data_IF_749354158950
#
_entry.id   IF_749354158950
#
_cell.length_a   1.000
_cell.length_b   1.000
_cell.length_c   1.000
_cell.angle_alpha   90.00
_cell.angle_beta   90.00
_cell.angle_gamma   90.00
#
_symmetry.space_group_name_H-M   'P 1'
#
loop_
_entity.id
_entity.type
_entity.pdbx_description
1 polymer ?
#
# COMPACT_ATOMS: atom_id res chain seq x y z
N UNK A 1 -6.77 -20.80 30.33
CA UNK A 1 -6.25 -19.02 29.52
C UNK A 1 -7.93 -19.59 28.16
N UNK A 2 -9.08 -19.05 28.55
CA UNK A 2 -9.74 -19.14 27.36
C UNK A 2 -10.07 -18.67 26.46
N UNK A 3 -9.98 -19.32 25.35
CA UNK A 3 -10.10 -19.04 23.81
C UNK A 3 -10.31 -17.98 23.43
N UNK A 4 -10.31 -17.01 22.96
CA UNK A 4 -10.94 -15.77 22.17
C UNK A 4 -11.79 -16.22 20.82
N UNK A 5 -12.73 -16.00 21.07
CA UNK A 5 -13.70 -16.89 19.82
C UNK A 5 -13.08 -15.65 18.74
N UNK A 6 -12.69 -16.11 17.49
CA UNK A 6 -12.70 -15.94 16.00
C UNK A 6 -11.21 -15.86 15.56
N UNK A 7 -10.27 -16.17 15.94
CA UNK A 7 -9.42 -16.61 15.08
C UNK A 7 -9.09 -17.59 14.19
N UNK A 8 -9.09 -17.51 12.86
CA UNK A 8 -9.43 -18.82 12.32
C UNK A 8 -7.99 -19.64 12.34
N UNK A 9 -7.94 -20.86 12.23
CA UNK A 9 -6.83 -21.96 12.49
C UNK A 9 -6.42 -22.51 11.40
N UNK A 10 -5.89 -21.96 10.25
CA UNK A 10 -5.99 -23.05 9.39
C UNK A 10 -4.95 -24.46 9.71
N UNK A 11 -5.52 -25.71 8.89
CA UNK A 11 -4.80 -26.98 9.39
C UNK A 11 -3.76 -26.75 8.61
N UNK A 12 -2.86 -27.71 9.07
CA UNK A 12 -1.31 -27.83 8.34
C UNK A 12 -1.15 -28.64 6.61
N UNK A 13 -2.74 -29.10 6.35
CA UNK A 13 -2.62 -29.69 5.02
C UNK A 13 -2.97 -28.16 4.31
N UNK A 14 -4.12 -27.39 4.45
CA UNK A 14 -4.82 -26.20 4.14
C UNK A 14 -3.53 -24.69 3.82
N UNK A 15 -2.75 -24.74 4.75
CA UNK A 15 -1.36 -24.09 4.96
C UNK A 15 -0.27 -25.00 3.86
N UNK A 16 -0.32 -26.08 3.77
CA UNK A 16 0.74 -26.48 2.44
C UNK A 16 0.14 -26.36 1.29
N UNK A 17 -1.45 -27.08 1.21
CA UNK A 17 -1.99 -26.67 0.05
C UNK A 17 -1.68 -25.61 -0.99
N UNK A 18 -2.27 -24.43 -0.30
CA UNK A 18 -2.37 -23.01 -0.53
C UNK A 18 -1.24 -22.19 -0.29
N UNK A 19 0.22 -22.61 -0.11
CA UNK A 19 1.25 -22.21 0.42
C UNK A 19 2.35 -22.15 -1.52
N UNK A 20 0.94 -21.10 -2.22
CA UNK A 20 1.77 -21.13 -3.31
C UNK A 20 2.17 -19.94 -3.73
N UNK A 21 3.44 -19.51 -5.07
CA UNK A 21 3.23 -18.46 -5.73
C UNK A 21 2.80 -17.88 -6.35
N UNK A 22 2.30 -16.43 -5.46
CA UNK A 22 0.78 -15.35 -6.38
C UNK A 22 0.72 -14.06 -5.95
N UNK A 23 0.47 -13.07 -6.74
CA UNK A 23 0.28 -11.94 -6.47
C UNK A 23 -0.44 -11.09 -5.64
N UNK A 24 0.21 -10.00 -4.98
CA UNK A 24 -0.16 -9.60 -3.33
C UNK A 24 -1.83 -8.81 -4.03
N UNK A 25 -2.31 -8.53 -5.64
CA UNK A 25 -3.12 -7.96 -6.25
C UNK A 25 -3.44 -6.43 -5.62
N UNK A 26 -1.81 -5.79 -5.55
CA UNK A 26 -1.96 -4.71 -5.37
C UNK A 26 -2.42 -3.42 -6.63
N UNK A 27 -2.44 -4.51 -8.13
CA UNK A 27 -3.04 -3.86 -8.91
C UNK A 27 -3.79 -5.54 -9.66
N UNK A 28 -4.70 -5.35 -10.87
CA UNK A 28 -4.85 -5.98 -11.64
C UNK A 28 -4.91 -5.49 -13.23
N UNK A 29 -5.02 -5.71 -14.03
CA UNK A 29 -3.38 -6.74 -14.23
C UNK A 29 -2.25 -6.36 -13.12
N UNK A 30 -1.28 -7.27 -13.11
CA UNK A 30 0.03 -6.71 -12.33
C UNK A 30 1.35 -6.17 -13.14
N UNK A 31 1.80 -5.05 -11.92
CA UNK A 31 3.22 -4.60 -12.48
C UNK A 31 3.72 -5.45 -13.85
N UNK A 32 4.27 -6.96 -13.36
CA UNK A 32 4.72 -7.57 -14.69
C UNK A 32 4.29 -7.70 -16.17
N UNK A 33 3.27 -7.47 -15.96
CA UNK A 33 2.21 -7.39 -17.29
C UNK A 33 2.49 -6.06 -18.28
N UNK A 34 3.03 -5.10 -17.59
CA UNK A 34 3.04 -3.50 -18.09
C UNK A 34 4.16 -3.68 -18.74
N UNK A 35 4.43 -3.31 -20.42
CA UNK A 35 4.71 -2.77 -21.62
C UNK A 35 5.62 -1.57 -21.73
N UNK A 36 6.91 -1.55 -21.99
CA UNK A 36 7.54 -0.28 -22.59
C UNK A 36 7.29 0.78 -24.05
N UNK A 37 5.97 -0.18 -24.58
CA UNK A 37 5.06 0.54 -25.77
C UNK A 37 4.07 1.27 -25.24
N UNK A 38 3.60 1.38 -23.99
CA UNK A 38 2.84 2.68 -23.26
C UNK A 38 3.84 3.74 -22.29
N UNK A 39 4.81 4.50 -23.35
CA UNK A 39 5.36 5.65 -23.28
C UNK A 39 4.77 6.94 -22.92
N UNK A 40 5.02 7.95 -22.86
CA UNK A 40 4.75 9.18 -22.43
C UNK A 40 3.54 9.95 -22.90
N UNK A 41 3.75 9.75 -24.40
CA UNK A 41 2.26 10.42 -25.46
C UNK A 41 1.24 9.51 -24.71
N UNK A 42 1.07 8.05 -24.85
CA UNK A 42 -0.03 7.28 -23.93
C UNK A 42 -0.09 7.66 -22.74
N UNK A 43 0.36 8.22 -21.69
CA UNK A 43 -0.37 8.18 -20.54
C UNK A 43 -1.13 10.30 -21.03
N UNK A 44 -0.38 10.62 -21.54
CA UNK A 44 -0.82 12.24 -21.74
C UNK A 44 -2.26 12.27 -22.69
N UNK A 45 -2.31 11.04 -23.20
CA UNK A 45 -3.28 10.90 -23.49
C UNK A 45 -4.61 10.29 -22.62
N UNK A 46 -3.73 9.63 -21.67
CA UNK A 46 -5.25 8.89 -20.93
C UNK A 46 -5.20 10.52 -19.64
N UNK A 47 -4.25 11.11 -19.57
CA UNK A 47 -5.07 12.45 -18.68
C UNK A 47 -5.63 13.12 -19.19
N UNK A 48 -6.02 13.65 -20.72
CA UNK A 48 -6.65 14.51 -21.33
C UNK A 48 -7.43 13.48 -21.27
N UNK A 49 -8.24 12.32 -21.30
CA UNK A 49 -9.61 11.72 -21.28
C UNK A 49 -9.78 11.67 -20.11
N UNK A 50 -9.30 11.40 -18.71
CA UNK A 50 -9.44 11.85 -17.56
C UNK A 50 -9.62 13.09 -17.26
N UNK A 51 -9.50 14.23 -18.05
CA UNK A 51 -9.26 15.71 -17.81
C UNK A 51 -10.79 16.38 -18.18
N UNK A 52 -11.59 15.26 -19.12
CA UNK A 52 -12.74 15.28 -19.97
C UNK A 52 -13.98 15.50 -19.04
N UNK A 53 -13.69 14.65 -18.00
CA UNK A 53 -15.07 14.80 -16.16
C UNK A 53 -15.08 16.47 -16.11
N UNK A 54 -16.07 16.44 -14.82
CA UNK A 54 -16.57 17.47 -14.30
C UNK A 54 -15.02 18.63 -13.54
N UNK A 55 -14.80 19.60 -13.60
CA UNK A 55 -13.87 20.02 -12.76
C UNK A 55 -13.86 19.86 -11.24
N UNK A 56 -14.79 19.83 -10.72
CA UNK A 56 -14.98 18.92 -9.40
C UNK A 56 -15.04 17.45 -9.20
N UNK A 57 -14.96 17.33 -10.17
CA UNK A 57 -15.23 15.36 -10.19
C UNK A 57 -13.54 14.32 -9.37
N UNK A 58 -13.69 13.93 -8.68
CA UNK A 58 -12.68 13.68 -7.75
C UNK A 58 -11.69 13.04 -7.89
N UNK A 59 -10.16 13.30 -7.89
CA UNK A 59 -8.90 13.32 -8.28
C UNK A 59 -8.25 12.70 -6.94
N UNK A 60 -7.03 11.76 -7.03
CA UNK A 60 -6.66 11.08 -6.09
C UNK A 60 -4.88 11.75 -6.51
N UNK A 61 -4.02 12.00 -5.69
CA UNK A 61 -2.99 12.48 -5.83
C UNK A 61 -1.52 11.89 -5.35
N UNK A 62 -0.91 10.81 -5.56
CA UNK A 62 0.42 10.45 -5.28
C UNK A 62 1.58 10.83 -5.40
N UNK A 63 2.34 11.67 -4.40
CA UNK A 63 3.32 11.93 -4.91
C UNK A 63 4.74 11.01 -4.38
N UNK A 64 5.73 10.39 -5.23
CA UNK A 64 6.43 9.79 -4.78
C UNK A 64 7.75 10.82 -4.37
N UNK A 65 8.32 10.52 -3.00
CA UNK A 65 9.62 11.33 -2.54
C UNK A 65 10.54 10.32 -2.22
N UNK A 66 11.36 9.49 -3.05
CA UNK A 66 12.03 8.34 -2.66
C UNK A 66 13.82 8.35 -1.77
N UNK A 67 14.15 9.77 -1.52
CA UNK A 67 15.11 10.19 -0.06
C UNK A 67 14.70 9.62 1.31
N UNK A 68 15.99 9.03 1.95
CA UNK A 68 16.00 8.67 3.18
C UNK A 68 17.34 8.89 4.03
N UNK A 69 17.61 9.15 4.97
CA UNK A 69 18.66 9.04 5.86
C UNK A 69 19.54 8.22 5.78
N UNK A 70 19.21 6.78 5.68
CA UNK A 70 19.75 5.64 6.40
C UNK A 70 18.67 4.47 5.29
N UNK A 71 19.94 3.31 4.83
CA UNK A 71 19.31 2.17 4.18
C UNK A 71 18.89 1.56 5.31
N UNK A 72 17.27 1.47 5.38
CA UNK A 72 17.22 -0.06 6.07
C UNK A 72 17.44 -1.37 5.43
N UNK A 73 17.73 -2.93 6.15
CA UNK A 73 18.60 -3.38 5.32
C UNK A 73 17.31 -4.38 5.10
N UNK A 74 16.13 -4.45 5.59
CA UNK A 74 14.84 -5.18 4.80
C UNK A 74 14.04 -4.23 3.94
N UNK A 75 13.96 -3.06 3.48
CA UNK A 75 13.13 -1.80 2.81
C UNK A 75 13.18 -2.66 1.32
N UNK A 76 12.47 -2.98 0.82
CA UNK A 76 11.83 -3.46 -0.48
C UNK A 76 11.46 -1.93 -1.30
N UNK A 77 11.24 -0.70 -0.65
CA UNK A 77 10.50 0.44 -1.59
C UNK A 77 11.82 0.95 -2.47
N UNK A 78 11.64 1.76 -2.97
CA UNK A 78 12.32 2.70 -4.21
C UNK A 78 13.01 3.61 -3.39
N UNK A 79 14.34 3.64 -2.88
CA UNK A 79 14.87 4.90 -1.94
C UNK A 79 16.01 5.50 -2.78
N UNK A 80 16.52 6.52 -2.39
CA UNK A 80 17.64 7.20 -3.31
C UNK A 80 18.15 7.14 -1.52
N UNK A 81 19.54 7.25 -0.84
CA UNK A 81 20.20 7.29 0.23
C UNK A 81 20.86 8.89 0.17
N UNK A 82 20.74 9.93 0.97
CA UNK A 82 21.40 10.64 1.40
C UNK A 82 21.54 11.12 2.42
N UNK A 83 22.56 12.01 3.19
CA UNK A 83 22.33 12.55 4.64
C UNK A 83 22.21 13.87 4.18
N UNK A 84 22.21 14.74 3.32
CA UNK A 84 22.27 16.02 2.75
C UNK A 84 20.67 15.84 2.34
N UNK A 85 20.19 16.84 3.18
CA UNK A 85 18.75 17.19 2.70
C UNK A 85 18.56 18.38 1.37
N UNK A 86 19.53 18.83 1.13
CA UNK A 86 19.76 19.72 -0.11
C UNK A 86 19.99 18.61 -1.71
N UNK A 87 19.94 17.46 -1.37
CA UNK A 87 19.99 16.51 -2.34
C UNK A 87 18.76 16.08 -2.87
N UNK A 88 17.56 16.87 -2.43
CA UNK A 88 16.45 16.38 -2.62
C UNK A 88 15.95 17.86 -3.53
N UNK A 89 16.54 19.02 -3.71
CA UNK A 89 16.26 20.22 -4.08
C UNK A 89 16.15 19.74 -5.91
N UNK A 90 17.04 19.60 -6.23
CA UNK A 90 16.80 19.26 -7.67
C UNK A 90 15.81 18.41 -8.09
N UNK A 91 15.50 17.53 -7.29
CA UNK A 91 14.57 16.74 -7.13
C UNK A 91 12.95 17.09 -7.23
N UNK A 92 12.68 18.22 -6.29
CA UNK A 92 11.66 18.89 -6.10
C UNK A 92 11.78 20.38 -7.46
N UNK A 93 12.63 20.68 -7.67
CA UNK A 93 12.40 21.19 -9.26
C UNK A 93 11.82 20.43 -10.25
N UNK A 94 12.13 18.92 -10.40
CA UNK A 94 12.02 18.13 -11.31
C UNK A 94 10.27 17.91 -11.26
N UNK A 95 10.42 17.41 -9.84
CA UNK A 95 8.83 17.07 -9.32
C UNK A 95 8.20 18.07 -9.44
N UNK A 96 7.89 19.66 -9.62
CA UNK A 96 7.52 20.30 -10.18
C UNK A 96 7.22 20.83 -11.21
N UNK A 97 8.02 20.60 -12.54
CA UNK A 97 7.81 20.73 -13.60
C UNK A 97 6.45 19.57 -13.87
N UNK A 98 7.35 18.09 -13.75
CA UNK A 98 6.08 17.05 -13.52
C UNK A 98 4.97 17.56 -13.66
N UNK A 99 4.27 18.12 -12.39
CA UNK A 99 3.56 18.46 -11.48
C UNK A 99 2.86 19.55 -12.55
N UNK A 100 3.30 20.31 -13.36
CA UNK A 100 2.72 21.15 -14.29
C UNK A 100 2.68 20.48 -15.95
N UNK A 101 2.94 19.82 -16.31
CA UNK A 101 3.04 19.23 -17.34
C UNK A 101 1.73 17.94 -17.03
N UNK A 102 1.82 17.63 -16.26
CA UNK A 102 0.50 16.39 -15.73
C UNK A 102 -1.00 17.53 -15.58
N UNK A 103 -0.72 18.53 -15.02
CA UNK A 103 -1.77 19.48 -14.05
C UNK A 103 -2.44 20.14 -15.75
N UNK A 104 -1.53 20.19 -16.65
CA UNK A 104 -1.95 20.93 -18.06
C UNK A 104 -2.56 19.81 -18.99
N UNK A 105 -2.53 18.43 -18.77
CA UNK A 105 -2.89 17.35 -19.83
C UNK A 105 -4.30 17.03 -19.02
N UNK A 106 -4.86 17.50 -17.71
CA UNK A 106 -5.95 16.93 -16.80
C UNK A 106 -6.49 18.55 -17.26
N UNK A 107 -6.31 19.63 -18.13
CA UNK A 107 -6.74 20.70 -18.26
C UNK A 107 -7.82 21.60 -17.11
N UNK A 108 -9.18 21.58 -16.59
CA UNK A 108 -10.55 21.98 -15.80
C UNK A 108 -10.22 20.83 -14.38
N UNK A 109 -9.72 19.85 -14.75
CA UNK A 109 -9.86 18.92 -13.56
C UNK A 109 -9.25 18.78 -12.60
N UNK A 110 -9.15 19.67 -11.72
CA UNK A 110 -8.34 20.10 -10.48
C UNK A 110 -8.72 19.59 -9.05
N UNK A 111 -9.88 19.22 -8.84
CA UNK A 111 -10.67 18.83 -7.41
C UNK A 111 -9.96 17.39 -7.23
N UNK A 112 -9.35 17.64 -5.89
CA UNK A 112 -8.29 16.67 -5.10
C UNK A 112 -9.28 15.85 -3.65
N UNK A 113 -9.47 14.56 -3.97
CA UNK A 113 -10.22 13.69 -2.98
C UNK A 113 -8.99 13.40 -1.91
N UNK A 114 -7.71 13.06 -2.80
CA UNK A 114 -7.02 12.66 -2.10
C UNK A 114 -6.10 12.81 -2.24
N UNK A 115 -4.79 13.44 -1.14
CA UNK A 115 -3.33 13.29 -1.72
C UNK A 115 -2.42 12.40 -0.34
N UNK A 116 -1.25 11.72 -0.85
CA UNK A 116 -0.58 10.68 -0.32
C UNK A 116 0.23 11.00 -0.66
N UNK A 117 1.77 11.32 0.47
CA UNK A 117 2.55 11.40 0.37
C UNK A 117 3.91 10.32 0.86
N UNK A 118 4.55 9.72 -0.19
CA UNK A 118 5.13 8.22 0.00
C UNK A 118 6.58 8.36 -0.61
N UNK A 119 7.32 7.12 -0.60
CA UNK A 119 8.13 6.38 -1.02
C UNK A 119 9.03 5.59 0.34
N UNK A 120 10.21 6.80 0.36
CA UNK A 120 11.32 7.05 1.18
C UNK A 120 10.98 7.48 2.45
N UNK A 121 11.57 8.59 2.56
CA UNK A 121 10.94 9.28 3.88
C UNK A 121 10.84 10.71 3.13
N UNK A 122 9.26 10.72 2.90
CA UNK A 122 8.81 12.11 2.98
C UNK A 122 9.46 13.73 3.42
N UNK A 123 9.57 12.98 4.85
CA UNK A 123 10.06 13.86 5.97
C UNK A 123 11.39 14.16 6.10
N UNK A 124 12.10 13.49 5.31
CA UNK A 124 13.87 13.81 4.60
C UNK A 124 13.40 15.26 4.34
N UNK A 125 12.44 16.21 3.24
CA UNK A 125 12.62 17.38 3.11
C UNK A 125 12.07 17.97 4.49
N UNK A 126 13.17 19.06 4.12
CA UNK A 126 13.04 20.24 5.31
C UNK A 126 11.96 21.03 5.33
N UNK A 127 11.16 21.43 6.37
CA UNK A 127 10.15 22.38 7.05
C UNK A 127 9.83 23.34 5.68
N UNK A 128 10.65 24.29 5.01
CA UNK A 128 11.11 24.73 3.34
C UNK A 128 10.54 23.59 2.60
N UNK A 129 11.25 22.79 1.85
CA UNK A 129 10.81 21.77 1.22
C UNK A 129 9.51 21.57 1.06
N UNK A 130 9.21 21.28 2.48
CA UNK A 130 7.89 20.87 2.12
C UNK A 130 6.47 21.90 1.94
N UNK A 131 6.50 22.93 2.71
CA UNK A 131 6.18 24.09 2.19
C UNK A 131 6.09 24.18 0.68
N UNK A 132 7.59 24.57 0.10
CA UNK A 132 7.45 24.68 -1.39
C UNK A 132 6.61 23.82 -1.97
N UNK A 133 6.90 22.50 -2.02
CA UNK A 133 6.00 21.44 -2.28
C UNK A 133 4.76 21.11 -2.34
N UNK A 134 3.94 21.82 -1.18
CA UNK A 134 2.80 21.91 -0.93
C UNK A 134 1.98 23.04 -1.80
N UNK A 135 2.68 24.37 -2.08
CA UNK A 135 2.76 25.58 -2.54
C UNK A 135 2.24 25.32 -3.56
N UNK A 136 3.44 25.04 -4.20
CA UNK A 136 3.49 24.49 -5.82
C UNK A 136 1.75 23.88 -6.16
N UNK A 137 2.17 22.91 -5.07
CA UNK A 137 0.80 21.66 -5.48
C UNK A 137 -0.64 22.18 -5.62
N UNK A 138 -0.67 23.50 -4.61
CA UNK A 138 -1.94 24.35 -4.67
C UNK A 138 -2.56 25.18 -5.67
N UNK A 139 -1.08 25.46 -6.12
CA UNK A 139 -1.67 26.25 -7.17
C UNK A 139 -2.60 25.69 -8.51
N UNK A 140 -2.18 24.40 -8.44
CA UNK A 140 -2.61 24.05 -9.54
C UNK A 140 -3.69 22.87 -9.36
N UNK A 141 -4.00 22.38 -8.44
CA UNK A 141 -5.28 21.88 -8.04
C UNK A 141 -5.65 22.69 -6.79
N UNK A 142 -6.82 21.79 -6.20
CA UNK A 142 -8.07 22.72 -5.11
C UNK A 142 -8.47 21.29 -4.44
N UNK A 143 -7.75 21.02 -2.52
CA UNK A 143 -8.63 19.85 -2.21
C UNK A 143 -10.24 20.53 -2.21
N UNK A 144 -10.56 19.39 -2.06
CA UNK A 144 -11.90 19.10 -1.39
C UNK A 144 -12.34 19.08 0.16
N UNK A 145 -13.42 19.81 0.25
CA UNK A 145 -13.48 19.90 1.63
C UNK A 145 -13.10 18.80 2.72
N UNK A 146 -13.44 17.38 2.17
CA UNK A 146 -13.66 15.89 3.14
C UNK A 146 -12.57 15.51 2.48
N UNK A 147 -11.23 15.79 1.74
CA UNK A 147 -10.08 15.72 0.87
C UNK A 147 -9.62 14.86 2.02
N UNK A 148 -8.78 13.46 2.04
CA UNK A 148 -7.64 12.54 2.91
C UNK A 148 -6.38 13.47 2.51
N UNK A 149 -5.55 13.71 2.68
CA UNK A 149 -4.30 14.59 2.99
C UNK A 149 -3.38 13.49 3.70
N UNK A 150 -2.30 12.81 3.56
CA UNK A 150 -1.37 11.76 4.07
C UNK A 150 -0.10 11.79 3.70
N UNK A 151 0.52 11.63 4.60
CA UNK A 151 1.87 11.40 4.72
C UNK A 151 2.27 10.25 5.43
N UNK A 152 3.42 9.55 4.60
CA UNK A 152 4.36 8.87 5.19
C UNK A 152 5.57 9.48 6.56
N UNK A 153 5.98 8.86 7.15
CA UNK A 153 6.64 9.23 8.48
C UNK A 153 7.58 8.21 9.12
N UNK A 154 9.10 8.65 9.65
CA UNK A 154 9.68 8.12 10.09
C UNK A 154 10.28 8.74 11.75
N UNK A 155 9.57 7.96 12.72
CA UNK A 155 9.03 8.91 14.16
C UNK A 155 10.99 9.11 14.43
N UNK A 156 12.16 8.62 14.28
CA UNK A 156 13.50 9.29 14.34
C UNK A 156 14.20 10.39 13.79
N UNK A 157 13.05 10.34 12.65
CA UNK A 157 13.80 11.55 11.63
C UNK A 157 12.68 12.66 11.64
N UNK A 158 11.62 12.64 11.48
CA UNK A 158 9.89 13.43 11.49
C UNK A 158 10.55 14.37 12.87
N UNK A 159 10.75 15.65 13.15
CA UNK A 159 10.33 16.69 14.23
C UNK A 159 8.75 17.29 14.53
N UNK A 160 8.70 17.21 15.61
CA UNK A 160 7.45 18.27 16.13
C UNK A 160 7.48 19.57 15.03
N UNK A 161 7.85 20.13 14.73
CA UNK A 161 8.23 21.39 13.76
C UNK A 161 7.56 20.63 12.38
N UNK A 162 8.23 19.82 11.98
CA UNK A 162 7.80 19.50 10.77
C UNK A 162 5.93 18.84 10.85
N UNK A 163 5.48 18.07 11.91
CA UNK A 163 4.33 17.55 12.02
C UNK A 163 3.37 19.21 12.07
N UNK A 164 3.61 20.33 12.98
CA UNK A 164 3.02 21.03 12.86
C UNK A 164 2.39 21.93 11.59
N UNK A 165 3.96 22.12 10.83
CA UNK A 165 3.95 22.64 9.43
C UNK A 165 2.74 21.51 8.62
N UNK A 166 3.06 20.50 8.69
CA UNK A 166 2.19 19.73 7.83
C UNK A 166 0.64 19.47 8.10
N UNK A 167 0.16 19.97 9.43
CA UNK A 167 -0.81 20.32 9.75
C UNK A 167 -1.70 21.28 9.32
N UNK A 168 -0.54 22.61 9.25
CA UNK A 168 -1.28 23.54 8.67
C UNK A 168 -1.02 23.68 7.31
N UNK A 169 -0.67 23.09 6.54
CA UNK A 169 -0.42 22.86 5.19
C UNK A 169 -1.53 22.38 5.31
N UNK A 170 -2.32 21.40 5.59
CA UNK A 170 -3.67 20.76 5.59
C UNK A 170 -3.81 19.14 5.94
N UNK A 171 -2.31 18.42 5.67
CA UNK A 171 -2.20 17.23 6.19
C UNK A 171 -3.12 16.62 7.04
N UNK A 172 -4.07 15.61 7.66
CA UNK A 172 -4.65 15.22 8.56
C UNK A 172 -4.52 13.69 9.15
N UNK A 173 -3.76 12.97 8.01
CA UNK A 173 -3.21 11.86 8.16
C UNK A 173 -2.17 11.58 8.44
N UNK A 174 -1.51 10.67 8.88
CA UNK A 174 -0.21 10.02 8.97
C UNK A 174 0.06 8.55 9.37
N UNK A 175 1.18 8.25 8.57
CA UNK A 175 1.46 6.65 8.58
C UNK A 175 2.99 6.68 9.17
N UNK A 176 3.02 6.24 10.39
CA UNK A 176 4.16 6.18 10.90
C UNK A 176 5.04 4.38 10.51
N UNK A 177 6.29 4.42 10.29
CA UNK A 177 6.95 2.95 10.11
C UNK A 177 8.01 2.60 11.56
N UNK A 178 7.49 1.76 11.68
CA UNK A 178 8.15 1.15 13.14
C UNK A 178 9.06 0.09 12.91
N UNK A 179 7.99 -0.74 12.46
CA UNK A 179 8.55 -2.29 12.21
C UNK A 179 8.66 -2.99 13.44
N UNK A 180 9.67 -2.66 14.36
CA UNK A 180 9.89 -3.55 15.64
C UNK A 180 10.23 -2.69 16.53
N UNK A 181 10.11 -2.68 17.89
CA UNK A 181 10.96 -2.04 18.76
C UNK A 181 12.01 -2.93 19.49
N UNK A 182 12.64 -4.25 19.21
CA UNK A 182 13.37 -4.95 19.85
C UNK A 182 14.60 -5.18 19.31
N UNK A 183 15.82 -4.09 20.13
CA UNK A 183 16.73 -3.71 20.06
C UNK A 183 17.37 -4.57 19.06
N UNK A 184 17.63 -5.75 19.36
CA UNK A 184 18.50 -6.91 18.58
C UNK A 184 17.71 -6.89 16.95
N UNK A 185 16.61 -6.57 17.05
CA UNK A 185 16.01 -6.99 15.44
C UNK A 185 16.47 -5.39 14.84
N UNK A 186 16.37 -3.99 15.12
CA UNK A 186 16.62 -3.08 15.37
C UNK A 186 17.83 -3.14 14.72
N UNK A 187 19.02 -3.33 15.55
CA UNK A 187 20.18 -3.64 14.92
C UNK A 187 20.35 -4.55 13.82
N UNK A 188 20.17 -5.67 13.63
CA UNK A 188 20.09 -6.76 12.67
C UNK A 188 19.31 -5.96 11.02
N UNK A 189 18.69 -4.84 11.22
CA UNK A 189 17.71 -4.25 10.59
C UNK A 189 18.46 -2.97 9.99
N UNK A 190 19.34 -2.45 10.89
CA UNK A 190 19.54 -0.67 10.66
C UNK A 190 18.64 -0.20 10.44
N UNK A 191 17.82 0.01 12.14
CA UNK A 191 16.53 1.10 11.91
C UNK A 191 16.50 1.06 13.49
N UNK A 192 17.53 1.92 14.10
CA UNK A 192 17.08 2.62 15.12
C UNK A 192 16.21 3.44 15.81
N UNK A 193 15.35 3.26 16.65
CA UNK A 193 14.54 3.84 16.88
C UNK A 193 14.00 3.29 18.59
N UNK A 194 13.16 4.48 19.22
CA UNK A 194 12.82 4.28 20.79
C UNK A 194 11.38 4.60 20.89
N UNK A 195 10.36 3.39 21.40
CA UNK A 195 9.64 3.60 22.03
C UNK A 195 8.60 5.00 22.55
N UNK A 196 9.76 5.32 23.16
CA UNK A 196 9.23 6.95 23.50
C UNK A 196 9.14 8.03 22.23
N UNK A 197 9.98 7.97 21.42
CA UNK A 197 10.20 8.87 20.42
C UNK A 197 8.89 8.80 19.59
N UNK A 198 8.38 7.45 19.31
CA UNK A 198 7.44 7.07 18.96
C UNK A 198 6.12 7.68 19.50
N UNK A 199 5.88 7.56 20.78
CA UNK A 199 4.96 7.66 21.58
C UNK A 199 4.95 9.37 21.69
N UNK A 200 6.23 10.36 21.62
CA UNK A 200 5.82 11.87 21.48
C UNK A 200 5.51 12.17 20.46
N UNK A 201 5.71 11.72 19.26
CA UNK A 201 5.14 11.61 18.18
C UNK A 201 3.78 11.57 17.38
N UNK A 202 3.70 10.49 18.49
CA UNK A 202 1.91 10.60 18.07
C UNK A 202 0.82 10.94 18.80
N UNK A 203 1.28 11.31 20.15
CA UNK A 203 0.56 12.45 21.08
C UNK A 203 0.64 13.66 20.84
N UNK A 204 1.96 14.43 19.97
CA UNK A 204 2.05 15.94 19.32
C UNK A 204 0.97 15.91 17.88
N UNK A 205 1.23 14.74 17.41
CA UNK A 205 0.09 14.26 16.02
C UNK A 205 -1.29 14.54 16.46
N UNK A 206 -2.26 13.62 17.43
CA UNK A 206 -3.16 13.45 17.97
C UNK A 206 -3.38 15.50 18.66
N UNK A 207 -2.60 16.05 19.50
CA UNK A 207 -2.92 17.34 19.73
C UNK A 207 -3.44 17.86 18.63
N UNK A 208 -2.60 17.98 17.70
CA UNK A 208 -2.70 18.58 16.37
C UNK A 208 -3.87 18.16 15.56
N UNK A 209 -4.96 17.27 15.97
CA UNK A 209 -6.29 16.43 15.78
C UNK A 209 -5.89 15.96 14.42
N UNK A 210 -4.73 15.30 14.15
CA UNK A 210 -4.48 14.45 13.11
C UNK A 210 -5.58 13.05 13.65
N UNK A 211 -5.85 12.18 12.27
CA UNK A 211 -6.87 10.75 12.76
C UNK A 211 -6.21 10.21 11.93
N UNK A 212 -6.83 8.93 12.09
CA UNK A 212 -6.49 7.73 11.10
C UNK A 212 -4.64 7.44 11.28
N UNK A 213 -3.95 7.63 12.18
CA UNK A 213 -2.69 7.70 12.45
C UNK A 213 -2.60 5.98 12.00
N UNK A 214 -1.67 5.73 11.21
CA UNK A 214 -1.27 4.08 11.02
C UNK A 214 0.42 3.44 11.89
N UNK A 215 0.38 2.76 12.28
CA UNK A 215 1.70 2.13 12.16
C UNK A 215 1.64 0.86 11.84
N UNK A 216 3.37 1.37 10.97
CA UNK A 216 3.46 -0.17 10.23
C UNK A 216 4.51 -0.92 10.88
N UNK A 217 4.31 -2.25 11.17
CA UNK A 217 5.08 -3.62 11.73
C UNK A 217 5.36 -4.25 10.95
N UNK A 218 6.36 -4.82 10.96
CA UNK A 218 6.92 -6.44 9.95
C UNK A 218 7.22 -7.55 10.57
N UNK A 219 6.44 -8.83 10.44
CA UNK A 219 6.99 -10.21 10.97
C UNK A 219 8.00 -11.01 10.37
N UNK A 220 8.57 -11.89 10.55
CA UNK A 220 9.62 -12.19 9.96
C UNK A 220 11.03 -11.76 9.65
N UNK A 221 11.44 -10.65 11.01
CA UNK A 221 12.43 -10.51 10.53
C UNK A 221 13.65 -11.03 11.69
N UNK A 222 14.75 -10.76 11.26
CA UNK A 222 16.14 -11.62 11.84
C UNK A 222 15.62 -11.39 13.55
N UNK A 223 16.17 -12.45 14.09
CA UNK A 223 16.05 -12.52 15.46
C UNK A 223 14.36 -12.18 16.15
N UNK A 224 13.53 -12.16 15.07
CA UNK A 224 12.17 -11.78 16.03
C UNK A 224 11.89 -13.45 16.53
N UNK A 225 11.51 -13.50 17.72
CA UNK A 225 11.03 -14.91 18.42
C UNK A 225 9.51 -14.35 19.33
N UNK A 226 8.48 -15.32 19.66
CA UNK A 226 6.93 -14.49 20.00
C UNK A 226 6.92 -14.14 21.14
N UNK A 227 8.19 -14.45 22.11
CA UNK A 227 8.61 -13.65 22.97
C UNK A 227 9.04 -12.34 23.34
N UNK A 228 9.59 -12.20 22.07
CA UNK A 228 10.35 -10.90 21.92
C UNK A 228 9.08 -9.91 21.09
N UNK A 229 8.31 -10.65 20.05
CA UNK A 229 7.25 -9.51 19.28
C UNK A 229 6.41 -9.72 20.31
N UNK A 230 5.69 -10.44 21.09
CA UNK A 230 4.84 -10.42 22.45
C UNK A 230 5.44 -8.54 22.95
N UNK A 231 6.64 -8.43 23.05
CA UNK A 231 6.59 -7.21 24.05
C UNK A 231 6.73 -6.17 23.53
N UNK A 232 7.18 -5.99 21.75
CA UNK A 232 6.59 -5.17 20.76
C UNK A 232 5.25 -4.87 20.28
N UNK A 233 4.41 -5.80 20.66
CA UNK A 233 2.48 -5.55 20.27
C UNK A 233 2.30 -5.00 21.48
N UNK A 234 2.54 -5.66 22.88
CA UNK A 234 2.17 -4.64 23.77
C UNK A 234 2.22 -3.37 24.36
N UNK A 235 3.88 -2.81 23.77
CA UNK A 235 4.22 -1.88 23.61
C UNK A 235 3.49 -1.08 22.41
N UNK A 236 3.06 -1.49 21.77
CA UNK A 236 2.44 -0.73 20.16
C UNK A 236 0.82 -0.49 20.65
N UNK A 237 0.02 -1.58 21.40
CA UNK A 237 -1.16 -1.64 22.05
C UNK A 237 -1.01 -0.54 22.83
N UNK A 238 -0.44 -0.23 23.65
CA UNK A 238 0.03 0.79 24.81
C UNK A 238 -0.12 2.14 24.11
N UNK A 239 0.02 2.25 22.77
CA UNK A 239 0.28 3.76 22.44
C UNK A 239 -1.21 3.95 21.47
N UNK A 240 -1.66 2.34 21.05
CA UNK A 240 -3.29 2.43 20.70
C UNK A 240 -3.46 3.46 18.94
N UNK A 241 -2.77 3.24 18.58
CA UNK A 241 -2.65 3.42 16.93
C UNK A 241 -3.91 3.44 16.33
N UNK A 242 -4.44 4.00 15.95
CA UNK A 242 -5.83 4.18 15.02
C UNK A 242 -6.05 3.02 13.94
N UNK A 243 -4.85 2.81 13.01
CA UNK A 243 -4.63 1.86 12.46
C UNK A 243 -3.90 0.92 12.90
N UNK A 244 -3.24 -0.41 11.98
CA UNK A 244 -2.06 -0.88 12.01
C UNK A 244 -1.70 -1.85 10.48
N UNK A 245 -0.70 -1.78 9.90
CA UNK A 245 -0.86 -2.63 9.12
C UNK A 245 0.36 -3.75 9.48
N UNK A 246 0.75 -4.80 9.02
CA UNK A 246 1.40 -5.52 9.91
C UNK A 246 1.86 -6.39 8.76
N UNK A 247 2.84 -6.38 7.89
CA UNK A 247 3.46 -6.76 6.93
C UNK A 247 4.30 -7.93 6.70
N UNK A 248 3.97 -9.15 6.10
CA UNK A 248 5.00 -10.05 6.09
C UNK A 248 6.47 -9.98 5.19
N UNK A 249 7.57 -9.94 5.98
CA UNK A 249 8.81 -9.77 5.45
C UNK A 249 8.93 -10.72 4.49
N UNK A 250 9.55 -10.06 3.05
CA UNK A 250 9.85 -10.47 1.68
C UNK A 250 11.71 -10.44 1.95
N UNK A 251 12.44 -11.23 2.20
CA UNK A 251 13.43 -11.71 2.07
C UNK A 251 13.59 -12.05 0.38
N UNK A 252 14.45 -11.36 -0.52
CA UNK A 252 14.85 -11.77 -1.99
C UNK A 252 16.05 -10.85 -2.03
N UNK A 253 17.10 -11.82 -1.33
CA UNK A 253 18.73 -11.02 -1.35
C UNK A 253 19.04 -10.86 -2.88
N UNK A 254 18.22 -11.49 -3.73
CA UNK A 254 19.13 -12.01 -5.40
C UNK A 254 18.65 -10.67 -5.97
N UNK A 255 17.69 -9.87 -5.69
CA UNK A 255 16.75 -8.96 -6.63
C UNK A 255 17.29 -7.38 -5.48
N UNK A 256 17.29 -7.39 -4.25
CA UNK A 256 17.45 -6.56 -3.68
C UNK A 256 18.93 -6.68 -2.43
N UNK A 257 19.72 -6.44 -3.07
CA UNK A 257 20.96 -7.13 -2.92
C UNK A 257 21.52 -6.41 -1.09
N UNK A 258 20.89 -5.49 -1.12
CA UNK A 258 21.44 -4.91 0.48
C UNK A 258 20.99 -5.53 1.55
N UNK A 259 19.72 -6.41 1.34
CA UNK A 259 19.22 -8.03 2.37
C UNK A 259 20.39 -8.59 2.52
N UNK A 260 21.22 -8.93 1.72
CA UNK A 260 22.18 -9.63 2.15
C UNK A 260 22.94 -9.33 3.51
N UNK A 261 23.04 -7.90 4.25
CA UNK A 261 23.62 -6.99 5.25
C UNK A 261 23.14 -7.81 6.49
N UNK A 262 21.69 -8.21 6.48
CA UNK A 262 20.98 -9.03 7.40
C UNK A 262 21.62 -10.95 7.48
N UNK A 263 21.68 -10.75 8.44
CA UNK A 263 22.15 -12.13 9.23
C UNK A 263 20.97 -13.11 8.77
N UNK A 264 20.95 -13.89 7.60
CA UNK A 264 19.66 -15.52 6.84
C UNK A 264 19.87 -16.31 7.68
N UNK A 265 20.63 -16.43 8.64
CA UNK A 265 20.65 -17.69 9.59
C UNK A 265 19.51 -17.29 10.42
N UNK A 266 19.73 -15.87 10.82
CA UNK A 266 19.04 -15.54 12.38
C UNK A 266 17.49 -15.06 11.47
N UNK A 267 16.75 -15.13 10.44
CA UNK A 267 15.40 -14.88 9.56
C UNK A 267 14.29 -16.87 10.67
N UNK A 268 13.62 -15.98 10.67
CA UNK A 268 12.60 -17.36 11.93
C UNK A 268 12.49 -17.99 10.88
N UNK A 269 11.84 -19.53 10.68
CA UNK A 269 11.39 -20.85 10.24
C UNK A 269 9.69 -20.49 9.89
N UNK A 270 9.16 -20.75 8.51
CA UNK A 270 8.38 -20.71 8.74
C UNK A 270 7.02 -20.91 9.38
N UNK A 271 6.98 -21.84 10.44
CA UNK A 271 6.78 -21.90 11.66
C UNK A 271 6.37 -21.08 12.43
N UNK A 272 7.37 -20.58 12.51
CA UNK A 272 7.94 -19.42 13.55
C UNK A 272 7.03 -17.82 13.41
N UNK A 273 6.99 -17.97 11.83
CA UNK A 273 7.06 -16.83 11.34
C UNK A 273 5.19 -17.24 10.69
N UNK A 274 4.53 -17.88 11.11
CA UNK A 274 2.74 -18.08 11.52
C UNK A 274 2.65 -18.03 12.59
N UNK A 275 3.73 -18.38 13.60
CA UNK A 275 3.09 -17.54 15.17
C UNK A 275 3.26 -16.55 15.42
N UNK A 276 4.28 -15.57 14.76
CA UNK A 276 4.43 -14.29 14.85
C UNK A 276 3.09 -13.38 14.34
N UNK A 277 2.96 -13.76 12.96
CA UNK A 277 1.60 -13.42 12.53
C UNK A 277 0.20 -13.79 13.56
N UNK A 278 0.07 -14.83 14.13
CA UNK A 278 -1.29 -15.33 14.75
C UNK A 278 -0.86 -14.22 16.30
N UNK A 279 0.01 -14.48 16.83
CA UNK A 279 0.36 -13.54 18.07
C UNK A 279 -0.45 -11.96 17.67
N UNK A 280 0.58 -11.48 16.47
CA UNK A 280 -0.59 -9.92 16.00
C UNK A 280 -1.67 -9.75 15.61
N UNK A 281 -2.21 -11.20 14.87
CA UNK A 281 -3.74 -11.06 14.73
C UNK A 281 -4.31 -11.10 15.94
N UNK A 282 -4.11 -11.96 17.08
CA UNK A 282 -4.74 -12.52 18.02
C UNK A 282 -4.70 -11.11 19.45
N UNK A 283 -3.37 -10.29 19.38
CA UNK A 283 -3.33 -9.37 20.02
C UNK A 283 -3.98 -8.29 19.60
N UNK A 284 -3.78 -7.51 18.39
CA UNK A 284 -5.07 -6.79 17.84
C UNK A 284 -6.39 -7.05 18.02
N UNK A 285 -7.00 -8.01 17.41
CA UNK A 285 -8.66 -8.34 17.59
C UNK A 285 -8.99 -8.66 19.17
N UNK A 286 -8.01 -9.24 20.34
CA UNK A 286 -8.24 -9.25 21.30
C UNK A 286 -7.69 -8.02 22.12
N UNK A 287 -7.56 -6.78 21.61
CA UNK A 287 -7.37 -5.22 21.96
C UNK A 287 -8.73 -4.83 21.26
N UNK A 288 -9.63 -5.31 20.42
CA UNK A 288 -11.04 -5.00 20.29
C UNK A 288 -10.49 -3.96 18.72
N UNK A 289 -9.44 -4.35 17.89
CA UNK A 289 -9.35 -3.89 17.13
C UNK A 289 -10.09 -4.61 15.89
N UNK A 290 -10.31 -4.56 14.55
CA UNK A 290 -11.30 -4.78 13.40
C UNK A 290 -10.09 -5.34 12.27
N UNK A 291 -10.69 -6.40 12.18
CA UNK A 291 -8.95 -6.91 10.84
C UNK A 291 -9.99 -6.72 9.31
N UNK A 292 -9.27 -5.65 8.77
CA UNK A 292 -9.89 -4.96 7.42
C UNK A 292 -9.59 -5.99 6.23
N UNK A 293 -8.33 -6.37 6.50
CA UNK A 293 -7.97 -7.18 5.18
C UNK A 293 -6.61 -7.52 5.60
N UNK A 294 -6.64 -9.12 5.14
CA UNK A 294 -4.61 -9.58 5.35
C UNK A 294 -3.61 -9.41 6.66
N UNK A 295 -3.44 -8.28 6.81
CA UNK A 295 -2.70 -7.52 7.48
C UNK A 295 -2.98 -6.42 8.02
N UNK A 296 -3.86 -5.61 7.57
CA UNK A 296 -4.23 -4.24 8.03
C UNK A 296 -5.51 -4.62 9.16
N UNK A 297 -5.27 -3.55 10.48
CA UNK A 297 -6.37 -3.67 11.19
C UNK A 297 -6.77 -1.90 11.51
N UNK A 298 -7.87 -1.65 12.20
CA UNK A 298 -8.51 -0.46 12.30
C UNK A 298 -9.44 -0.59 13.99
N UNK A 299 -9.17 0.73 14.20
CA UNK A 299 -10.13 0.78 15.56
C UNK A 299 -11.72 0.80 14.81
N UNK A 300 -13.19 -0.09 15.58
CA UNK A 300 -13.69 -0.10 15.40
C UNK A 300 -14.47 1.10 14.31
N UNK A 301 -14.54 2.29 15.39
CA UNK A 301 -14.85 3.61 15.09
C UNK A 301 -14.18 4.24 13.44
N UNK A 302 -13.10 3.94 13.39
CA UNK A 302 -12.51 4.14 11.51
C UNK A 302 -13.51 4.00 10.77
N UNK A 303 -13.22 4.55 9.51
CA UNK A 303 -13.95 4.48 8.65
C UNK A 303 -13.34 3.38 7.88
N UNK A 304 -13.04 3.02 7.96
CA UNK A 304 -12.07 1.72 6.73
C UNK A 304 -13.02 0.67 7.62
N UNK A 305 -13.23 0.29 8.54
CA UNK A 305 -13.96 -0.85 9.30
C UNK A 305 -15.25 -0.52 8.99
N UNK A 306 -15.88 0.78 9.05
CA UNK A 306 -17.30 1.00 8.63
C UNK A 306 -17.81 0.81 7.51
N UNK A 307 -16.94 0.68 6.44
CA UNK A 307 -16.76 0.73 4.92
C UNK A 307 -16.69 -0.67 4.97
N UNK A 308 -15.69 -1.46 5.47
CA UNK A 308 -16.30 -3.31 5.40
C UNK A 308 -16.99 -3.65 5.52
N UNK A 309 -17.70 -3.27 6.24
CA UNK A 309 -18.87 -3.56 7.20
C UNK A 309 -20.01 -3.60 6.30
N UNK A 310 -20.08 -2.42 5.45
CA UNK A 310 -21.02 -1.81 4.62
C UNK A 310 -20.66 -2.10 3.32
N UNK A 311 -19.44 -3.12 2.93
CA UNK A 311 -19.36 -3.79 1.75
C UNK A 311 -18.65 -2.50 0.63
N UNK A 312 -18.26 -1.26 1.22
CA UNK A 312 -18.07 -0.53 0.27
C UNK A 312 -16.12 0.15 0.57
N UNK A 313 -15.59 -0.83 1.33
CA UNK A 313 -13.93 -1.13 0.84
C UNK A 313 -13.23 -0.49 -0.51
N UNK A 314 -12.60 0.26 -0.85
CA UNK A 314 -11.90 0.25 -1.94
C UNK A 314 -10.48 0.08 -1.52
N UNK A 315 -9.41 -0.44 -2.42
CA UNK A 315 -8.09 -0.21 -2.72
C UNK A 315 -7.82 0.38 -3.83
N UNK A 316 -6.46 1.37 -3.39
CA UNK A 316 -5.07 1.96 -4.64
C UNK A 316 -4.05 1.20 -4.12
N UNK A 317 -3.09 1.89 -4.99
CA UNK A 317 -1.62 1.34 -4.82
C UNK A 317 -1.18 1.73 -3.00
N UNK A 318 -1.23 2.35 -2.41
CA UNK A 318 -1.34 2.99 -1.17
C UNK A 318 -1.96 2.73 -0.10
N UNK A 319 -3.31 1.84 -0.46
CA UNK A 319 -3.91 0.39 0.49
C UNK A 319 -5.04 0.86 0.21
N UNK A 320 -5.89 0.44 1.46
CA UNK A 320 -7.35 0.53 1.64
C UNK A 320 -7.45 1.95 1.72
N UNK A 321 -8.74 2.12 1.36
CA UNK A 321 -9.40 3.68 1.44
C UNK A 321 -10.79 3.44 1.08
N UNK A 322 -11.73 4.65 1.69
CA UNK A 322 -12.81 4.38 1.80
C UNK A 322 -12.92 6.12 0.39
N UNK A 323 -12.37 6.31 0.21
CA UNK A 323 -12.69 8.11 -0.80
C UNK A 323 -11.91 7.52 -1.97
N UNK A 324 -13.02 6.99 -2.88
CA UNK A 324 -12.60 5.90 -3.98
C UNK A 324 -12.51 6.97 -4.84
N UNK A 325 -11.27 7.70 -5.64
CA UNK A 325 -11.64 8.67 -6.63
C UNK A 325 -11.81 7.93 -7.72
N UNK A 326 -12.05 7.44 -9.28
CA UNK A 326 -12.04 7.05 -10.05
C UNK A 326 -10.43 7.21 -11.11
N UNK A 327 -10.04 7.96 -10.79
CA UNK A 327 -8.48 7.82 -11.24
C UNK A 327 -8.05 8.37 -10.47
N UNK A 328 -6.49 7.97 -10.30
CA UNK A 328 -5.14 8.21 -9.63
C UNK A 328 -3.91 8.70 -10.21
N UNK A 329 -3.45 9.31 -9.90
CA UNK A 329 -2.49 10.09 -10.75
C UNK A 329 -1.23 10.43 -9.86
N UNK A 330 0.20 9.89 -10.07
CA UNK A 330 1.35 9.70 -9.81
C UNK A 330 1.92 10.58 -10.26
N UNK A 331 3.14 11.69 -9.24
CA UNK A 331 3.79 12.16 -9.60
C UNK A 331 5.26 11.56 -8.54
N UNK A 332 6.64 11.69 -9.82
CA UNK A 332 7.72 11.68 -9.11
C UNK A 332 8.25 10.27 -9.36
N UNK A 333 9.30 9.68 -9.50
CA UNK A 333 10.49 8.70 -10.31
C UNK A 333 9.49 6.97 -9.74
N UNK A 334 9.07 6.41 -10.32
CA UNK A 334 8.67 5.11 -10.04
C UNK A 334 6.95 4.90 -9.36
N UNK A 335 6.28 6.34 -9.60
CA UNK A 335 5.46 6.88 -9.65
C UNK A 335 4.01 5.66 -10.71
N UNK A 336 2.49 5.70 -9.68
CA UNK A 336 1.91 4.77 -10.63
C UNK A 336 0.82 4.77 -10.45
N UNK A 337 0.01 5.54 -11.58
CA UNK A 337 -0.56 6.36 -12.07
C UNK A 337 -1.67 4.98 -12.61
N UNK A 338 -3.35 5.00 -12.06
CA UNK A 338 -4.29 4.07 -12.44
C UNK A 338 -5.69 5.63 -13.11
N UNK A 339 -5.61 5.78 -14.39
CA UNK A 339 -6.13 6.50 -15.04
C UNK A 339 -6.40 6.70 -16.40
N UNK A 340 -7.87 6.64 -16.27
CA UNK A 340 -8.74 6.60 -17.48
C UNK A 340 -8.80 4.98 -18.17
N UNK A 341 -8.55 4.16 -17.13
CA UNK A 341 -8.39 2.52 -17.58
C UNK A 341 -7.30 2.34 -17.53
N UNK A 342 -6.07 3.03 -17.68
CA UNK A 342 -4.83 2.88 -17.64
C UNK A 342 -3.72 2.65 -17.25
N UNK A 343 -3.32 1.71 -16.51
CA UNK A 343 -1.80 1.56 -15.30
C UNK A 343 -0.70 2.23 -16.41
N UNK A 344 -0.07 3.66 -15.71
CA UNK A 344 1.46 3.65 -16.24
C UNK A 344 2.16 3.85 -15.13
N UNK A 345 3.94 3.66 -15.11
CA UNK A 345 4.76 4.13 -14.08
C UNK A 345 6.04 5.10 -14.92
N UNK A 346 6.54 5.60 -14.30
CA UNK A 346 7.16 6.48 -14.22
C UNK A 346 8.62 5.34 -13.94
N UNK A 347 9.96 6.28 -14.74
CA UNK A 347 11.15 4.98 -14.80
C UNK A 347 11.79 5.75 -13.70
N UNK A 348 12.56 4.58 -13.27
CA UNK A 348 13.11 4.47 -11.65
C UNK A 348 14.26 5.65 -11.47
N UNK A 349 15.38 5.52 -12.69
CA UNK A 349 16.60 5.89 -11.77
C UNK A 349 16.06 7.43 -12.05
N UNK A 350 16.99 8.25 -10.98
CA UNK A 350 16.59 9.64 -11.09
C UNK A 350 16.97 10.44 -12.33
N UNK A 351 18.62 9.79 -13.06
CA UNK A 351 19.23 10.88 -13.85
C UNK A 351 18.21 10.26 -15.05
N UNK A 352 17.63 9.19 -15.59
CA UNK A 352 16.45 9.11 -16.82
C UNK A 352 15.41 10.14 -16.05
N UNK A 353 14.53 9.99 -14.91
CA UNK A 353 13.57 10.63 -14.66
C UNK A 353 14.19 12.61 -15.10
N UNK A 354 14.74 12.81 -14.69
CA UNK A 354 15.31 14.20 -14.76
C UNK A 354 15.25 14.66 -16.21
N UNK A 355 16.29 13.39 -17.34
CA UNK A 355 16.29 14.11 -18.46
C UNK A 355 14.83 14.18 -19.41
N UNK A 356 14.21 12.77 -19.02
CA UNK A 356 12.82 13.07 -19.70
C UNK A 356 12.12 14.87 -19.57
N UNK A 357 11.86 15.00 -17.79
CA UNK A 357 11.33 16.07 -17.64
C UNK A 357 11.86 17.14 -17.90
N UNK A 358 13.15 17.68 -18.08
CA UNK A 358 13.52 18.65 -18.83
C UNK A 358 13.30 18.54 -20.24
N UNK A 359 13.27 17.78 -20.81
CA UNK A 359 12.26 17.61 -22.36
C UNK A 359 11.03 18.33 -22.19
N UNK A 360 10.32 18.55 -20.96
CA UNK A 360 9.06 18.85 -21.59
C UNK A 360 8.12 17.73 -21.24
N UNK A 361 8.83 16.29 -21.72
CA UNK A 361 8.11 14.88 -21.47
C UNK A 361 7.84 14.34 -20.27
N UNK A 362 6.41 13.86 -20.26
CA UNK A 362 6.40 13.03 -19.20
C UNK A 362 7.36 11.47 -18.73
N UNK A 363 7.58 11.47 -17.38
CA UNK A 363 8.65 10.14 -17.23
C UNK A 363 8.13 8.58 -17.40
N UNK A 364 6.88 8.91 -17.49
CA UNK A 364 6.54 6.86 -18.00
C UNK A 364 7.44 6.22 -18.80
N UNK A 365 7.88 4.96 -18.14
CA UNK A 365 8.91 3.97 -18.65
C UNK A 365 7.90 3.01 -19.59
N UNK A 366 6.74 2.19 -18.50
CA UNK A 366 5.78 1.57 -18.97
C UNK A 366 4.71 1.32 -18.22
N UNK A 367 3.71 0.89 -18.99
CA UNK A 367 2.16 1.10 -18.52
C UNK A 367 1.17 -0.37 -19.37
N UNK A 368 0.05 -0.18 -19.35
CA UNK A 368 -0.98 -1.65 -19.80
C UNK A 368 -2.33 -0.35 -20.06
N UNK A 369 -2.68 -0.42 -21.07
CA UNK A 369 -4.71 -0.23 -21.43
C UNK A 369 -5.20 -1.03 -20.80
N UNK A 370 -5.74 -1.04 -20.26
CA UNK A 370 -7.13 -2.25 -19.92
C UNK A 370 -7.74 -2.64 -20.71
N UNK A 371 -8.29 -3.65 -21.02
CA UNK A 371 -9.31 -4.47 -21.71
C UNK A 371 -10.55 -4.61 -21.47
N UNK A 372 -11.72 -4.71 -22.09
CA UNK A 372 -12.62 -5.18 -21.10
C UNK A 372 -13.00 -6.38 -19.97
N UNK A 373 -12.13 -7.25 -20.69
CA UNK A 373 -11.80 -8.77 -19.95
C UNK A 373 -11.14 -8.14 -18.32
N UNK A 374 -9.98 -7.11 -19.05
CA UNK A 374 -9.44 -6.71 -17.91
C UNK A 374 -9.97 -5.77 -16.51
N UNK A 375 -11.32 -5.20 -16.98
CA UNK A 375 -11.94 -4.34 -16.50
C UNK A 375 -12.91 -5.14 -15.68
N UNK A 376 -13.24 -6.47 -16.09
CA UNK A 376 -14.17 -7.02 -15.49
C UNK A 376 -13.45 -8.15 -14.32
N UNK A 377 -12.32 -8.98 -14.58
CA UNK A 377 -11.68 -9.29 -13.71
C UNK A 377 -11.26 -8.71 -12.73
N UNK A 378 -10.91 -7.06 -13.06
CA UNK A 378 -10.25 -6.27 -11.95
C UNK A 378 -11.24 -6.31 -10.92
N UNK A 379 -12.54 -5.84 -11.27
CA UNK A 379 -13.87 -5.60 -10.28
C UNK A 379 -13.76 -6.57 -9.38
N UNK A 380 -13.92 -8.30 -9.76
CA UNK A 380 -13.86 -9.27 -9.13
C UNK A 380 -13.06 -9.44 -7.89
N UNK A 381 -11.88 -9.10 -8.35
CA UNK A 381 -10.42 -9.33 -7.93
C UNK A 381 -10.39 -8.74 -6.80
N UNK A 382 -10.83 -7.06 -6.88
CA UNK A 382 -10.64 -5.79 -6.09
C UNK A 382 -11.47 -6.44 -5.50
N UNK A 383 -13.00 -6.47 -5.50
CA UNK A 383 -14.08 -6.72 -4.53
C UNK A 383 -13.86 -7.83 -3.49
N UNK A 384 -13.16 -9.18 -3.60
CA UNK A 384 -12.94 -9.96 -3.22
C UNK A 384 -11.66 -9.93 -2.36
N UNK A 385 -10.88 -9.10 -2.36
CA UNK A 385 -9.59 -8.42 -1.91
C UNK A 385 -9.73 -7.71 -0.68
N UNK A 386 -11.25 -6.58 -1.13
CA UNK A 386 -11.07 -5.51 0.43
C UNK A 386 -12.90 -5.63 0.66
N UNK A 387 -13.90 -6.29 0.49
CA UNK A 387 -14.76 -6.95 0.73
C UNK A 387 -15.03 -8.36 1.58
N UNK A 388 -14.33 -9.64 1.20
CA UNK A 388 -14.20 -10.63 0.75
C UNK A 388 -15.69 -11.10 0.46
N UNK A 389 -16.42 -10.57 -0.24
CA UNK A 389 -17.64 -10.69 -1.17
C UNK A 389 -17.69 -10.31 -3.07
N UNK A 390 -18.39 -10.65 -3.68
CA UNK A 390 -19.10 -9.83 -4.45
C UNK A 390 -19.69 -10.46 -4.96
N UNK A 391 -21.09 -9.66 -5.94
CA UNK A 391 -21.88 -10.59 -6.62
C UNK A 391 -21.44 -10.34 -8.21
N UNK A 392 -21.33 -11.26 -9.23
CA UNK A 392 -20.91 -11.39 -10.10
C UNK A 392 -22.06 -11.36 -10.96
N UNK A 393 -23.50 -11.12 -10.68
CA UNK A 393 -24.77 -10.99 -11.23
C UNK A 393 -24.51 -12.08 -12.65
N UNK A 394 -26.08 -12.06 -13.14
CA UNK A 394 -26.30 -13.10 -13.98
C UNK A 394 -25.25 -13.34 -15.24
N UNK A 395 -24.45 -12.02 -15.88
CA UNK A 395 -23.44 -11.94 -16.88
C UNK A 395 -22.20 -12.23 -16.44
N UNK A 396 -21.84 -12.08 -14.97
CA UNK A 396 -21.04 -12.38 -14.44
C UNK A 396 -20.17 -13.80 -13.70
N UNK A 397 -21.78 -14.75 -14.12
CA UNK A 397 -22.02 -16.10 -13.87
C UNK A 397 -21.65 -16.85 -15.02
N UNK A 398 -21.86 -16.35 -15.87
CA UNK A 398 -21.92 -17.06 -17.37
C UNK A 398 -20.19 -16.62 -17.84
N UNK A 399 -19.62 -15.13 -17.85
CA UNK A 399 -18.44 -14.80 -18.30
C UNK A 399 -17.47 -15.52 -17.49
N UNK A 400 -17.82 -16.13 -16.18
CA UNK A 400 -16.51 -16.36 -15.13
C UNK A 400 -16.74 -18.55 -14.96
N UNK A 401 -17.58 -19.10 -15.66
CA UNK A 401 -17.89 -20.19 -15.38
C UNK A 401 -16.65 -20.95 -15.54
N UNK A 402 -16.11 -20.98 -15.82
CA UNK A 402 -14.73 -22.00 -15.97
C UNK A 402 -14.20 -21.40 -14.61
N UNK A 403 -14.38 -20.42 -14.04
CA UNK A 403 -13.77 -19.78 -12.48
C UNK A 403 -14.31 -20.77 -11.80
N UNK A 404 -15.39 -19.96 -11.80
CA UNK A 404 -17.13 -20.60 -10.81
C UNK A 404 -16.47 -22.07 -10.33
N UNK A 405 -16.33 -23.17 -11.71
CA UNK A 405 -15.76 -24.49 -11.45
C UNK A 405 -14.56 -24.80 -10.63
N UNK A 406 -13.29 -23.81 -11.30
CA UNK A 406 -12.74 -24.00 -9.73
C UNK A 406 -12.35 -23.54 -8.82
N UNK A 407 -13.01 -23.09 -8.21
CA UNK A 407 -13.73 -22.21 -6.79
C UNK A 407 -14.73 -23.86 -6.06
N UNK A 408 -15.07 -25.11 -6.62
CA UNK A 408 -15.61 -25.60 -5.75
C UNK A 408 -14.77 -26.25 -4.27
N UNK A 409 -12.92 -26.24 -5.16
CA UNK A 409 -12.47 -26.85 -4.29
C UNK A 409 -12.50 -25.92 -3.04
N UNK A 410 -12.26 -24.67 -3.39
CA UNK A 410 -12.19 -23.67 -2.34
C UNK A 410 -13.92 -24.06 -1.26
N UNK A 411 -15.15 -23.91 -1.91
CA UNK A 411 -16.13 -24.20 -1.47
C UNK A 411 -16.11 -25.39 -0.52
N UNK A 412 -15.69 -26.96 -0.80
CA UNK A 412 -15.03 -28.08 -0.37
C UNK A 412 -14.47 -27.80 1.20
N UNK A 413 -12.92 -27.25 0.58
CA UNK A 413 -12.32 -26.54 1.71
C UNK A 413 -12.96 -25.89 3.05
N UNK A 414 -14.17 -25.51 3.15
CA UNK A 414 -14.82 -24.28 3.56
C UNK A 414 -14.11 -22.60 3.42
N UNK A 415 -13.32 -22.24 2.26
CA UNK A 415 -13.08 -21.02 2.51
C UNK A 415 -14.05 -19.82 1.84
N UNK A 416 -15.06 -20.70 1.11
CA UNK A 416 -15.73 -19.73 0.51
C UNK A 416 -17.39 -20.38 0.40
N UNK A 417 -18.39 -19.64 0.38
CA UNK A 417 -19.38 -20.02 0.10
C UNK A 417 -20.26 -19.39 -1.13
N UNK A 418 -20.82 -20.10 -1.61
CA UNK A 418 -21.21 -19.62 -3.26
C UNK A 418 -22.78 -19.64 -2.93
N UNK A 419 -23.85 -18.95 -3.27
CA UNK A 419 -25.35 -18.79 -3.26
C UNK A 419 -25.85 -18.25 -4.07
N UNK A 420 -25.97 -18.65 -5.83
CA UNK A 420 -26.19 -17.96 -6.93
C UNK A 420 -25.32 -17.28 -7.43
N UNK A 421 -25.39 -15.79 -7.57
CA UNK A 421 -24.33 -15.18 -7.85
C UNK A 421 -23.10 -14.71 -7.49
N UNK A 422 -23.43 -14.89 -6.08
CA UNK A 422 -22.64 -14.27 -4.76
C UNK A 422 -21.52 -15.40 -4.10
N UNK A 423 -20.24 -14.65 -4.37
CA UNK A 423 -19.49 -15.50 -3.43
C UNK A 423 -18.84 -14.87 -2.44
N UNK A 424 -18.98 -15.20 -1.28
CA UNK A 424 -18.63 -15.46 -0.06
C UNK A 424 -17.47 -15.50 1.03
N UNK A 425 -16.36 -14.97 1.15
CA UNK A 425 -15.14 -15.31 1.85
C UNK A 425 -15.93 -15.81 3.51
N UNK A 426 -15.72 -17.29 3.57
CA UNK A 426 -15.74 -17.23 5.33
C UNK A 426 -14.45 -16.70 6.26
N UNK A 427 -14.85 -16.67 7.59
CA UNK A 427 -13.52 -16.10 8.15
C UNK A 427 -12.04 -17.17 7.95
N UNK A 428 -12.37 -18.45 7.61
CA UNK A 428 -10.95 -19.10 7.17
C UNK A 428 -10.87 -18.62 5.51
N UNK A 429 -11.44 -18.72 4.69
CA UNK A 429 -11.30 -18.08 3.80
C UNK A 429 -10.61 -16.84 3.83
N UNK A 430 -10.80 -15.96 3.97
CA UNK A 430 -10.04 -14.79 4.18
C UNK A 430 -8.73 -14.31 4.33
N UNK A 431 -7.91 -15.53 5.34
CA UNK A 431 -6.29 -15.89 5.22
C UNK A 431 -5.88 -16.23 3.84
N UNK A 432 -6.98 -16.67 2.64
CA UNK A 432 -6.19 -17.09 1.92
C UNK A 432 -7.30 -16.53 0.48
N UNK A 433 -7.73 -15.43 0.79
CA UNK A 433 -8.32 -14.21 -0.05
C UNK A 433 -7.52 -14.60 -1.51
N UNK A 434 -6.07 -14.00 -1.33
CA UNK A 434 -5.21 -14.62 -2.83
C UNK A 434 -5.84 -15.54 -3.39
N UNK A 435 -5.30 -16.50 -2.66
CA UNK A 435 -5.56 -17.79 -3.95
C UNK A 435 -7.00 -18.34 -4.03
N UNK A 436 -8.06 -17.63 -3.52
CA UNK A 436 -9.38 -17.36 -4.24
C UNK A 436 -9.25 -16.57 -5.42
N UNK A 437 -8.70 -15.09 -5.18
CA UNK A 437 -8.78 -14.01 -6.45
C UNK A 437 -7.91 -14.80 -7.43
N UNK A 438 -6.59 -15.25 -7.40
CA UNK A 438 -5.67 -16.05 -8.29
C UNK A 438 -7.05 -16.30 -9.01
N UNK A 439 -7.79 -17.42 -8.87
CA UNK A 439 -9.12 -18.63 -9.88
C UNK A 439 -9.30 -17.17 -11.07
N UNK A 440 -9.77 -16.21 -10.17
CA UNK A 440 -9.98 -14.90 -11.61
C UNK A 440 -9.19 -14.10 -12.61
N UNK A 441 -7.40 -14.76 -12.12
CA UNK A 441 -6.47 -14.38 -13.01
C UNK A 441 -6.13 -14.66 -14.30
N UNK A 442 -6.10 -13.63 -15.05
CA UNK A 442 -6.19 -14.71 -16.59
C UNK A 442 -4.75 -14.85 -17.19
N UNK A 443 -3.36 -13.79 -16.32
CA UNK A 443 -2.39 -13.89 -16.46
C UNK A 443 -1.47 -14.58 -16.08
N UNK A 444 -2.13 -15.36 -14.95
CA UNK A 444 -1.40 -16.16 -14.39
C UNK A 444 -0.84 -17.27 -15.11
N UNK A 445 -2.18 -18.34 -15.49
CA UNK A 445 -1.91 -19.30 -16.53
C UNK A 445 -1.25 -19.11 -17.75
N UNK A 446 -0.15 -17.94 -18.24
CA UNK A 446 0.59 -17.23 -19.34
C UNK A 446 1.86 -17.52 -18.97
N UNK A 447 2.34 -17.08 -17.52
CA UNK A 447 3.65 -16.76 -16.89
C UNK A 447 4.39 -18.46 -16.75
N UNK A 448 5.13 -18.00 -17.99
CA UNK A 448 6.66 -19.28 -18.01
C UNK A 448 7.40 -18.92 -16.34
N UNK A 449 6.96 -18.63 -15.48
CA UNK A 449 8.27 -18.91 -14.33
C UNK A 449 7.50 -17.78 -12.83
N UNK A 450 7.45 -18.39 -11.78
CA UNK A 450 7.04 -17.85 -10.75
C UNK A 450 7.77 -16.49 -10.49
N UNK A 451 7.15 -15.27 -10.62
CA UNK A 451 7.73 -13.71 -10.08
C UNK A 451 7.24 -13.21 -8.57
N UNK A 452 6.45 -13.97 -7.89
CA UNK A 452 5.50 -13.67 -6.87
C UNK A 452 6.10 -14.50 -5.68
N UNK A 453 5.76 -13.47 -4.42
CA UNK A 453 5.79 -13.76 -3.07
C UNK A 453 5.07 -15.13 -2.79
N UNK A 454 5.51 -15.87 -2.14
CA UNK A 454 4.27 -17.26 -1.60
C UNK A 454 3.03 -16.21 -1.22
N UNK A 455 2.05 -16.82 -1.00
CA UNK A 455 0.90 -16.58 -0.33
C UNK A 455 -0.01 -16.52 0.59
N UNK A 456 0.91 -17.72 1.63
CA UNK A 456 0.76 -18.11 3.15
C UNK A 456 2.00 -17.64 3.50
#
# INVERSE_FOLDING_TARGET
MDMLPGVPRPSPELLARYNVSGPRYTSYPTAPEWRPDFGPEALEARLRVAGEQDETSPLSLYVHLPFCHSLCWYCGCNVVISKDSSAADRYLDHLVMELYLVAEQLGPRRALSQVHWGGGTPTFLTEKQLERLWTELMRRFTLLPDAEVAIEVHPSVTTSGQVSLLRQLGFNRLSMGLQDFDPRVQEATNRPQTPERTRALLDHARELGFTGVNFDLIYGLPYQQPERWARTLETVLAMRPDRLAVYSFAFMPDVLKHQKRMPADALPSAEVKLELFRAAYAGFVGAGYQAIGMDHFAVPEDELARALCERRLGRNFQGYTVKAASDVVALGSTGISDVAGAYAQNVRPLPAYYERISHGRLATERGLLLTEDDRKRRAVITQLMCNAWVDLGEEGVRDFAPELERLKTFEEDGLLVRSGSQLELTALGRLFVRNVAMVFDARLARAERPRFSRTV
#
